data_IF_243607766746
#
_entry.id   IF_243607766746
#
_cell.length_a   1.000
_cell.length_b   1.000
_cell.length_c   1.000
_cell.angle_alpha   90.00
_cell.angle_beta   90.00
_cell.angle_gamma   90.00
#
_symmetry.space_group_name_H-M   'P 1'
#
loop_
_entity.id
_entity.type
_entity.pdbx_description
1 polymer ?
#
# COMPACT_ATOMS: atom_id res chain seq x y z
N UNK A 1 10.29 0.67 -8.37
CA UNK A 1 11.00 2.26 -8.15
C UNK A 1 11.94 1.99 -7.08
N UNK A 2 11.52 2.58 -5.63
CA UNK A 2 12.50 2.36 -5.11
C UNK A 2 14.21 0.99 -4.75
N UNK A 3 13.83 0.38 -5.49
CA UNK A 3 15.00 -0.52 -5.17
C UNK A 3 16.08 0.14 -6.60
N UNK A 4 15.33 0.54 -7.76
CA UNK A 4 16.21 1.16 -9.01
C UNK A 4 16.78 2.23 -8.78
N UNK A 5 16.00 2.89 -7.51
CA UNK A 5 16.30 3.91 -7.59
C UNK A 5 18.00 4.34 -6.18
N UNK A 6 17.24 3.12 -5.32
CA UNK A 6 18.48 3.22 -4.62
C UNK A 6 20.12 2.22 -4.85
N UNK A 7 19.56 1.60 -6.56
CA UNK A 7 20.75 0.79 -7.08
C UNK A 7 21.61 2.20 -7.51
N UNK A 8 20.60 3.29 -8.58
CA UNK A 8 20.88 3.90 -9.35
C UNK A 8 22.13 5.04 -8.45
N UNK A 9 21.08 5.54 -7.17
CA UNK A 9 22.57 6.26 -6.03
C UNK A 9 23.53 5.90 -4.81
N UNK A 10 23.47 4.57 -5.43
CA UNK A 10 24.35 3.70 -4.87
C UNK A 10 25.34 3.41 -6.25
N UNK A 11 25.28 3.46 -6.94
CA UNK A 11 26.32 3.87 -8.18
C UNK A 11 26.79 4.91 -8.66
N UNK A 12 26.08 5.81 -8.61
CA UNK A 12 26.60 7.05 -8.14
C UNK A 12 27.30 7.75 -7.48
N UNK A 13 26.93 7.29 -6.16
CA UNK A 13 28.04 7.51 -4.67
C UNK A 13 29.55 6.80 -4.78
N UNK A 14 29.27 5.64 -4.66
CA UNK A 14 30.59 4.24 -5.29
C UNK A 14 31.32 5.06 -6.04
N UNK A 15 31.13 5.39 -7.45
CA UNK A 15 31.57 6.14 -8.50
C UNK A 15 32.14 7.84 -7.81
N UNK A 16 31.15 8.20 -7.67
CA UNK A 16 32.12 9.74 -7.03
C UNK A 16 32.96 9.62 -6.18
N UNK A 17 32.82 8.36 -4.99
CA UNK A 17 33.70 7.89 -4.57
C UNK A 17 35.02 7.27 -4.84
N UNK A 18 35.05 6.68 -5.84
CA UNK A 18 36.18 5.97 -6.29
C UNK A 18 36.72 7.41 -7.64
N UNK A 19 36.17 8.28 -7.72
CA UNK A 19 36.72 9.45 -8.81
C UNK A 19 37.43 9.97 -7.71
N UNK A 20 37.08 10.19 -6.27
CA UNK A 20 37.48 11.15 -5.24
C UNK A 20 39.19 10.60 -4.54
N UNK A 21 38.94 8.93 -4.25
CA UNK A 21 40.20 8.32 -4.10
C UNK A 21 41.18 8.15 -5.42
N UNK A 22 40.68 8.14 -6.80
CA UNK A 22 41.79 8.09 -8.05
C UNK A 22 42.66 9.62 -7.69
N UNK A 23 42.17 10.76 -7.51
CA UNK A 23 42.15 12.34 -7.42
C UNK A 23 43.22 12.40 -5.71
N UNK A 24 43.02 11.28 -4.79
CA UNK A 24 43.96 11.60 -3.55
C UNK A 24 45.31 10.53 -4.26
N UNK A 25 45.08 9.60 -4.68
CA UNK A 25 46.13 8.99 -5.09
C UNK A 25 46.85 9.37 -6.34
N UNK A 26 46.55 10.39 -7.18
CA UNK A 26 47.12 10.97 -8.16
C UNK A 26 47.75 12.47 -7.37
N UNK A 27 47.41 12.87 -6.31
CA UNK A 27 48.03 13.60 -5.56
C UNK A 27 48.92 13.20 -4.80
N UNK A 28 48.82 11.77 -4.20
CA UNK A 28 50.03 11.44 -3.52
C UNK A 28 51.23 11.03 -4.42
N UNK A 29 50.90 10.58 -5.87
CA UNK A 29 51.63 10.34 -6.72
C UNK A 29 52.56 12.10 -7.21
N UNK A 30 52.03 12.63 -7.12
CA UNK A 30 52.09 14.10 -7.63
C UNK A 30 53.86 14.40 -6.33
N UNK A 31 52.78 14.07 -5.12
CA UNK A 31 53.91 14.78 -4.25
C UNK A 31 55.16 13.67 -4.13
N UNK A 32 54.95 12.66 -4.21
CA UNK A 32 55.98 11.34 -4.58
C UNK A 32 57.01 12.10 -5.48
N UNK A 33 56.76 12.22 -6.73
CA UNK A 33 57.68 12.28 -8.31
C UNK A 33 57.64 13.90 -7.93
N UNK A 34 57.30 14.88 -7.08
CA UNK A 34 57.94 16.23 -7.01
C UNK A 34 58.82 16.32 -6.46
N UNK A 35 59.08 15.68 -5.70
CA UNK A 35 60.18 15.33 -4.28
C UNK A 35 61.36 15.01 -5.21
N UNK A 36 61.08 13.95 -5.84
CA UNK A 36 62.41 13.32 -7.15
C UNK A 36 62.50 14.12 -7.69
N UNK A 37 61.44 14.83 -8.74
CA UNK A 37 62.17 16.21 -9.67
C UNK A 37 63.00 17.02 -9.08
N UNK A 38 62.34 17.58 -7.71
CA UNK A 38 63.69 18.38 -7.03
C UNK A 38 64.68 17.98 -6.76
N UNK A 39 64.67 16.64 -6.32
CA UNK A 39 66.09 15.99 -6.17
C UNK A 39 67.13 15.76 -7.22
N UNK A 40 66.44 15.52 -8.65
CA UNK A 40 67.28 15.10 -9.62
C UNK A 40 67.73 16.61 -10.26
N UNK A 41 66.74 17.75 -10.03
CA UNK A 41 67.44 18.86 -10.49
C UNK A 41 68.04 19.81 -9.41
N UNK A 42 68.29 19.12 -7.97
CA UNK A 42 69.59 19.88 -7.65
C UNK A 42 70.73 18.86 -7.75
N UNK A 43 70.62 17.73 -8.02
CA UNK A 43 71.86 16.81 -8.50
C UNK A 43 72.52 17.15 -10.01
N UNK A 44 71.31 17.65 -10.65
CA UNK A 44 72.15 18.22 -12.25
C UNK A 44 72.68 19.62 -12.43
N UNK A 45 72.41 20.26 -11.01
CA UNK A 45 72.86 21.54 -10.50
C UNK A 45 74.28 21.12 -10.39
N UNK A 46 74.34 20.06 -9.30
CA UNK A 46 75.35 19.96 -8.42
C UNK A 46 76.59 19.27 -8.98
N UNK A 47 76.04 18.19 -9.88
CA UNK A 47 77.18 17.44 -10.26
C UNK A 47 77.53 18.12 -11.24
N UNK A 48 79.25 17.98 -11.83
CA UNK A 48 79.93 18.20 -12.67
C UNK A 48 80.57 16.94 -13.39
N UNK A 49 81.12 17.57 -14.54
CA UNK A 49 81.95 16.32 -15.58
C UNK A 49 83.02 15.91 -14.69
N UNK A 50 83.82 17.10 -13.69
CA UNK A 50 84.91 16.27 -13.31
C UNK A 50 84.98 15.56 -11.37
N UNK A 51 83.60 15.73 -10.88
CA UNK A 51 83.39 14.79 -10.10
C UNK A 51 82.94 13.39 -10.17
N UNK A 52 82.67 12.72 -11.34
CA UNK A 52 82.90 11.59 -11.72
C UNK A 52 84.23 10.72 -12.44
N UNK A 53 85.05 11.45 -11.94
CA UNK A 53 86.27 11.14 -12.84
C UNK A 53 87.54 11.03 -11.79
N UNK A 54 88.10 10.24 -11.87
CA UNK A 54 89.54 10.04 -10.42
C UNK A 54 89.13 9.49 -9.17
N UNK A 55 89.66 10.32 -8.49
CA UNK A 55 89.84 10.17 -6.83
C UNK A 55 88.29 10.82 -6.45
N UNK A 56 87.64 11.89 -7.06
CA UNK A 56 86.54 12.28 -6.97
C UNK A 56 85.87 12.14 -6.82
N UNK A 57 85.51 10.61 -7.59
CA UNK A 57 84.07 9.19 -7.48
C UNK A 57 83.88 9.03 -6.20
N UNK A 58 84.67 8.93 -5.10
CA UNK A 58 84.46 8.53 -4.05
C UNK A 58 83.66 9.17 -3.30
N UNK A 59 83.71 10.48 -2.83
CA UNK A 59 83.06 11.97 -2.60
C UNK A 59 81.58 11.68 -2.97
N UNK A 60 81.67 11.49 -4.63
CA UNK A 60 80.04 11.69 -5.01
C UNK A 60 79.41 10.39 -4.54
N UNK A 61 80.33 9.03 -4.53
CA UNK A 61 79.62 8.11 -4.03
C UNK A 61 78.49 8.04 -2.66
N UNK A 62 79.38 8.30 -1.75
CA UNK A 62 79.17 8.91 -0.22
C UNK A 62 77.94 9.77 -0.60
N UNK A 63 77.87 11.14 -0.93
CA UNK A 63 76.24 11.68 -0.99
C UNK A 63 75.28 11.15 -2.19
N UNK A 64 75.52 9.57 -3.32
CA UNK A 64 74.60 9.74 -3.76
C UNK A 64 73.98 8.51 -2.46
N UNK A 65 75.20 7.45 -1.74
CA UNK A 65 74.53 6.49 -1.19
C UNK A 65 73.67 7.22 0.57
N UNK A 66 74.38 8.74 0.85
CA UNK A 66 73.71 9.00 1.45
C UNK A 66 71.80 9.50 1.10
N UNK A 67 71.73 9.89 0.42
CA UNK A 67 70.68 10.05 -0.68
C UNK A 67 69.50 8.74 -0.48
N UNK A 68 70.53 8.03 -1.22
CA UNK A 68 69.05 6.51 -1.32
C UNK A 68 68.95 5.82 0.02
N UNK A 69 70.00 5.82 1.16
CA UNK A 69 69.95 5.68 2.55
C UNK A 69 68.41 6.52 2.98
N UNK A 70 68.14 8.27 2.96
CA UNK A 70 67.26 8.48 3.51
C UNK A 70 66.02 8.43 2.33
N UNK A 71 66.04 8.09 1.41
CA UNK A 71 65.32 7.95 0.37
C UNK A 71 64.44 6.61 -0.16
N UNK A 72 64.08 6.06 0.72
CA UNK A 72 63.78 4.79 0.92
C UNK A 72 62.55 3.86 -0.46
N UNK A 73 62.37 4.99 -1.15
CA UNK A 73 61.55 4.79 -2.79
C UNK A 73 61.88 4.69 -3.74
N UNK A 74 63.87 5.46 -3.97
CA UNK A 74 64.44 5.03 -5.01
C UNK A 74 65.19 4.12 -4.52
N UNK A 75 65.32 3.13 -5.27
CA UNK A 75 66.09 1.83 -5.96
C UNK A 75 67.78 2.01 -6.02
N UNK A 76 67.65 3.13 -6.83
CA UNK A 76 69.15 3.22 -7.54
C UNK A 76 69.40 4.54 -7.51
N UNK A 77 70.35 5.59 -7.53
CA UNK A 77 70.78 6.85 -8.05
C UNK A 77 72.01 6.68 -8.62
N UNK A 78 71.78 7.02 -10.07
CA UNK A 78 73.33 7.12 -10.55
C UNK A 78 73.49 8.64 -11.30
N UNK A 79 74.81 8.46 -12.16
CA UNK A 79 75.29 9.62 -13.17
C UNK A 79 75.92 9.01 -14.27
N UNK A 80 75.97 9.25 -15.30
CA UNK A 80 76.72 8.88 -16.35
C UNK A 80 77.27 9.80 -17.37
N UNK A 81 78.88 10.01 -17.58
CA UNK A 81 79.38 11.22 -18.54
C UNK A 81 79.17 10.43 -19.76
N UNK A 82 79.50 11.81 -20.62
CA UNK A 82 79.51 11.77 -22.49
C UNK A 82 80.66 10.72 -22.62
N UNK A 83 81.36 10.32 -21.72
CA UNK A 83 83.11 9.65 -21.75
C UNK A 83 82.51 7.92 -21.08
N UNK A 84 81.22 8.09 -21.49
CA UNK A 84 81.14 6.89 -20.19
C UNK A 84 80.92 6.16 -19.21
N UNK A 85 81.87 7.44 -18.27
CA UNK A 85 82.00 6.51 -16.51
C UNK A 85 80.65 7.17 -15.88
N UNK A 86 80.53 5.69 -15.41
CA UNK A 86 79.26 5.63 -14.57
C UNK A 86 79.28 5.28 -13.31
N UNK A 87 78.58 6.62 -11.79
CA UNK A 87 78.57 6.15 -11.06
C UNK A 87 77.38 6.06 -10.33
N UNK A 88 76.72 4.81 -10.19
CA UNK A 88 76.27 4.36 -9.55
C UNK A 88 75.68 4.05 -7.59
N UNK A 89 75.07 4.01 -6.86
CA UNK A 89 74.39 3.96 -5.81
C UNK A 89 73.20 2.80 -5.45
N UNK A 90 73.09 2.42 -5.03
CA UNK A 90 74.17 0.88 -4.38
C UNK A 90 75.22 0.80 -5.68
N UNK A 91 76.06 0.49 -4.99
CA UNK A 91 77.65 0.12 -5.80
C UNK A 91 77.49 -1.21 -6.08
N UNK A 92 76.83 -1.33 -7.25
CA UNK A 92 76.89 -2.87 -7.52
C UNK A 92 78.03 -3.00 -9.06
N UNK A 93 78.80 -3.68 -9.29
CA UNK A 93 79.60 -4.00 -10.35
C UNK A 93 78.80 -4.02 -11.70
N UNK A 94 79.15 -3.34 -12.76
CA UNK A 94 78.13 -3.68 -13.94
C UNK A 94 79.18 -4.14 -14.74
N UNK A 95 79.21 -4.86 -16.03
CA UNK A 95 79.10 -5.29 -17.11
C UNK A 95 80.34 -5.13 -17.73
N UNK A 96 81.13 -5.33 -17.92
CA UNK A 96 82.41 -4.81 -18.64
C UNK A 96 82.18 -3.93 -20.02
N UNK A 97 81.47 -4.00 -20.70
CA UNK A 97 80.47 -3.83 -21.91
C UNK A 97 79.56 -3.50 -21.63
N UNK A 98 79.40 -2.36 -20.50
CA UNK A 98 78.12 -1.97 -20.37
C UNK A 98 78.36 -0.25 -20.54
N UNK A 99 77.28 0.08 -21.69
CA UNK A 99 77.54 2.02 -21.85
C UNK A 99 76.17 2.26 -21.42
N UNK A 100 76.28 3.17 -20.69
CA UNK A 100 74.98 3.76 -19.97
C UNK A 100 74.30 4.98 -20.72
N UNK A 101 75.01 5.38 -22.04
CA UNK A 101 74.54 6.08 -22.73
C UNK A 101 73.53 5.87 -23.89
N UNK A 102 73.88 4.60 -23.96
CA UNK A 102 72.82 3.79 -24.79
C UNK A 102 71.49 3.55 -24.38
N UNK A 103 71.44 3.95 -22.87
CA UNK A 103 69.85 3.46 -22.42
C UNK A 103 68.83 4.24 -22.57
N UNK A 104 67.91 4.54 -22.23
CA UNK A 104 66.72 4.97 -22.57
C UNK A 104 66.56 6.09 -21.96
N UNK A 105 66.95 6.01 -20.38
CA UNK A 105 66.93 7.44 -19.84
C UNK A 105 67.76 8.28 -20.35
N UNK A 106 69.16 7.82 -20.70
CA UNK A 106 70.17 9.13 -20.91
C UNK A 106 69.67 9.46 -22.37
N UNK A 107 69.57 9.06 -23.26
CA UNK A 107 69.21 9.35 -24.76
C UNK A 107 67.86 10.40 -24.69
N UNK A 108 66.86 10.12 -23.72
CA UNK A 108 65.58 10.69 -23.46
C UNK A 108 66.25 11.86 -22.79
N UNK A 109 66.38 12.33 -21.82
CA UNK A 109 67.30 12.96 -20.57
C UNK A 109 68.27 14.58 -21.90
N UNK A 110 68.73 13.63 -22.65
CA UNK A 110 69.60 14.66 -23.66
C UNK A 110 68.94 15.25 -24.48
N UNK A 111 68.31 14.23 -25.11
CA UNK A 111 67.16 14.80 -26.02
C UNK A 111 66.52 15.88 -25.67
N UNK A 112 65.93 15.93 -24.50
CA UNK A 112 64.89 16.73 -23.61
C UNK A 112 65.91 18.35 -23.65
N UNK A 113 66.92 18.25 -23.89
CA UNK A 113 67.88 19.83 -23.42
C UNK A 113 67.60 20.38 -22.36
N UNK A 114 67.58 19.14 -21.26
CA UNK A 114 67.80 20.12 -19.67
C UNK A 114 66.39 20.02 -18.93
N UNK A 115 65.61 19.75 -19.76
CA UNK A 115 63.72 19.12 -19.14
C UNK A 115 63.82 17.44 -18.12
N UNK A 116 63.18 17.75 -16.88
CA UNK A 116 63.02 16.63 -17.17
C UNK A 116 62.28 15.34 -17.89
N UNK A 117 62.82 13.94 -18.03
CA UNK A 117 62.23 13.05 -18.18
C UNK A 117 61.74 11.41 -17.33
N UNK A 118 60.54 11.27 -17.56
CA UNK A 118 60.24 9.75 -16.79
C UNK A 118 60.29 9.04 -17.89
N UNK A 119 60.96 7.73 -17.77
CA UNK A 119 60.99 6.96 -18.60
C UNK A 119 60.28 5.69 -18.50
N UNK A 120 59.67 4.96 -19.68
CA UNK A 120 58.55 3.81 -19.32
C UNK A 120 59.41 2.70 -18.66
N UNK A 121 58.51 1.57 -17.73
CA UNK A 121 59.37 0.70 -17.46
C UNK A 121 59.90 0.23 -17.97
N UNK A 122 61.10 -0.31 -17.38
CA UNK A 122 62.27 -1.25 -18.02
C UNK A 122 62.94 -2.17 -17.10
N UNK A 123 63.79 -2.96 -17.25
CA UNK A 123 64.51 -3.71 -16.82
C UNK A 123 65.88 -2.92 -17.02
N UNK A 124 66.08 -2.44 -15.04
CA UNK A 124 67.15 -1.85 -14.36
C UNK A 124 68.62 -2.91 -15.24
N UNK A 125 69.53 -2.66 -15.35
CA UNK A 125 71.06 -3.58 -15.42
C UNK A 125 71.52 -3.96 -14.29
N UNK A 126 71.80 -3.27 -13.13
CA UNK A 126 72.01 -2.93 -12.13
C UNK A 126 71.97 -4.26 -11.35
N UNK A 127 70.38 -4.20 -10.73
CA UNK A 127 69.72 -5.41 -10.09
C UNK A 127 68.83 -5.92 -10.63
N UNK A 128 68.42 -6.06 -12.02
CA UNK A 128 67.19 -6.35 -12.52
C UNK A 128 65.70 -6.27 -12.52
N UNK A 129 65.49 -5.19 -11.18
CA UNK A 129 64.20 -5.19 -11.08
C UNK A 129 63.70 -4.41 -12.36
N UNK A 130 62.22 -4.30 -12.55
CA UNK A 130 61.52 -3.59 -13.27
C UNK A 130 61.72 -1.89 -12.23
N UNK A 131 62.19 -1.09 -13.14
CA UNK A 131 61.58 0.65 -12.65
C UNK A 131 61.77 1.57 -13.37
N UNK A 132 60.92 2.77 -12.81
CA UNK A 132 60.93 3.74 -13.77
C UNK A 132 62.35 4.96 -13.32
N UNK A 133 62.67 5.27 -14.31
CA UNK A 133 63.56 6.61 -14.15
C UNK A 133 63.37 7.69 -14.22
N UNK A 134 63.89 8.64 -13.33
CA UNK A 134 63.88 10.33 -13.69
C UNK A 134 64.77 10.26 -13.69
N UNK A 135 65.08 11.34 -15.22
CA UNK A 135 66.14 11.69 -15.34
C UNK A 135 66.74 13.04 -16.03
N UNK A 136 67.70 13.44 -15.80
CA UNK A 136 67.52 15.26 -16.28
C UNK A 136 69.23 15.04 -16.38
N UNK A 137 69.99 15.84 -17.74
CA UNK A 137 71.02 16.44 -18.21
C UNK A 137 71.74 17.22 -17.26
N UNK A 138 73.12 17.33 -17.10
CA UNK A 138 73.60 18.28 -15.73
C UNK A 138 73.69 19.39 -16.52
N UNK A 139 73.63 20.63 -16.12
CA UNK A 139 73.73 22.00 -16.41
C UNK A 139 75.16 22.28 -16.84
N UNK A 140 76.34 21.77 -16.34
CA UNK A 140 77.49 21.05 -17.43
C UNK A 140 77.50 20.70 -19.03
N UNK A 141 76.76 19.88 -18.90
CA UNK A 141 75.87 19.19 -20.06
C UNK A 141 76.84 18.10 -20.55
N UNK A 142 77.94 18.00 -19.09
CA UNK A 142 78.91 16.60 -19.37
C UNK A 142 78.43 15.46 -19.30
N UNK A 143 76.98 14.76 -18.73
CA UNK A 143 76.43 13.57 -18.28
C UNK A 143 74.76 14.29 -17.90
N UNK A 144 74.47 13.09 -17.59
CA UNK A 144 72.85 12.62 -16.75
C UNK A 144 72.68 11.79 -15.76
N UNK A 145 72.18 12.88 -15.06
CA UNK A 145 72.28 12.09 -13.42
C UNK A 145 70.38 11.35 -13.48
N UNK A 146 70.37 10.44 -13.39
CA UNK A 146 69.29 9.69 -12.94
C UNK A 146 68.67 8.94 -11.46
N UNK A 147 67.45 8.95 -11.39
CA UNK A 147 67.56 7.77 -10.11
C UNK A 147 66.67 6.86 -10.79
N UNK A 148 66.26 5.74 -10.06
CA UNK A 148 65.38 4.81 -10.14
C UNK A 148 64.34 4.76 -9.44
N UNK A 149 62.97 4.71 -9.56
CA UNK A 149 62.06 4.35 -8.78
C UNK A 149 61.11 3.15 -8.76
N UNK A 150 60.73 2.57 -7.08
CA UNK A 150 60.84 1.50 -6.83
C UNK A 150 59.10 1.14 -7.24
N UNK A 151 59.09 0.15 -8.14
CA UNK A 151 57.34 0.15 -8.72
C UNK A 151 56.91 -0.41 -7.35
N UNK A 152 57.31 -1.81 -6.62
CA UNK A 152 56.76 -2.25 -5.34
C UNK A 152 55.99 -1.48 -4.68
N UNK A 153 57.20 0.21 -4.50
CA UNK A 153 56.62 0.80 -3.59
C UNK A 153 55.29 1.49 -4.44
N UNK A 154 55.85 1.87 -5.24
CA UNK A 154 53.85 2.43 -6.11
C UNK A 154 52.86 1.11 -6.28
N UNK A 155 53.08 0.56 -6.21
CA UNK A 155 52.40 -0.60 -6.28
C UNK A 155 52.23 -0.78 -4.39
N UNK A 156 52.33 -0.23 -3.49
CA UNK A 156 52.08 -0.29 -1.92
C UNK A 156 51.07 0.53 -1.75
N UNK A 157 51.45 2.15 -2.45
CA UNK A 157 50.39 3.31 -2.32
C UNK A 157 49.17 2.99 -3.42
N UNK A 158 49.20 2.31 -4.47
CA UNK A 158 47.75 2.04 -4.85
C UNK A 158 47.00 1.18 -3.81
N UNK A 159 47.86 0.25 -2.93
CA UNK A 159 47.27 -0.90 -1.99
C UNK A 159 46.68 0.38 -0.87
N UNK A 160 47.09 1.47 -0.75
CA UNK A 160 46.07 2.06 0.56
C UNK A 160 45.11 2.77 0.26
N UNK A 161 44.33 2.71 -1.63
CA UNK A 161 43.45 3.56 -1.87
C UNK A 161 42.29 2.54 -2.04
N UNK A 162 41.32 2.51 -1.51
CA UNK A 162 40.40 1.93 -1.30
C UNK A 162 39.21 1.84 -2.92
N UNK A 163 39.31 1.18 -3.91
CA UNK A 163 38.15 1.75 -4.96
C UNK A 163 36.88 0.50 -4.30
N UNK A 164 35.45 0.96 -4.20
CA UNK A 164 34.88 0.57 -3.56
C UNK A 164 35.40 -0.53 -2.03
N UNK A 165 34.29 -1.55 -2.35
CA UNK A 165 34.85 -2.70 -0.96
C UNK A 165 36.34 -3.71 -1.81
N UNK A 166 35.67 -4.17 -2.88
CA UNK A 166 36.56 -5.27 -3.17
C UNK A 166 37.61 -4.88 -4.59
N UNK A 167 36.91 -3.97 -5.01
CA UNK A 167 38.24 -3.01 -6.37
C UNK A 167 39.43 -2.71 -6.17
N UNK A 168 40.26 -2.37 -6.33
CA UNK A 168 41.71 -2.11 -6.67
C UNK A 168 41.35 -0.57 -7.40
N UNK A 169 42.98 -0.03 -6.93
CA UNK A 169 43.97 1.21 -8.07
C UNK A 169 44.79 0.60 -8.58
N UNK A 170 44.95 0.92 -9.49
CA UNK A 170 46.17 0.65 -10.61
C UNK A 170 47.24 1.59 -11.22
N UNK A 171 48.61 1.87 -11.78
CA UNK A 171 48.85 2.56 -12.73
C UNK A 171 49.72 1.70 -13.79
N UNK A 172 48.99 2.60 -15.07
CA UNK A 172 49.65 2.40 -16.44
C UNK A 172 50.61 3.65 -16.65
N UNK A 173 51.88 3.51 -17.26
CA UNK A 173 52.78 4.56 -18.33
C UNK A 173 51.49 5.39 -19.54
N UNK A 174 52.74 6.07 -20.18
CA UNK A 174 52.01 6.73 -21.38
C UNK A 174 51.68 5.68 -22.69
N UNK A 175 52.53 4.56 -22.39
CA UNK A 175 52.42 3.34 -23.78
C UNK A 175 51.85 2.24 -23.51
N UNK A 176 51.13 1.92 -21.80
CA UNK A 176 49.87 0.93 -21.94
C UNK A 176 51.26 -0.08 -21.14
N UNK A 177 52.00 0.37 -20.63
CA UNK A 177 52.87 -0.82 -19.76
C UNK A 177 52.89 -0.28 -18.43
N UNK A 178 52.20 -1.77 -17.83
CA UNK A 178 52.15 -1.62 -16.14
C UNK A 178 53.13 -1.02 -15.35
N UNK A 179 52.60 0.07 -14.81
CA UNK A 179 53.70 0.58 -13.45
C UNK A 179 52.95 -0.34 -12.03
N UNK A 180 52.69 -0.60 -11.65
CA UNK A 180 51.64 -0.58 -10.77
C UNK A 180 50.38 -1.72 -10.84
N UNK A 181 50.19 -2.74 -10.39
CA UNK A 181 48.73 -3.39 -10.66
C UNK A 181 48.70 -4.79 -9.99
N UNK A 182 47.75 -5.01 -8.93
CA UNK A 182 47.49 -5.68 -8.06
C UNK A 182 48.06 -7.29 -8.67
N UNK A 183 46.99 -7.64 -9.87
CA UNK A 183 47.33 -8.95 -10.22
C UNK A 183 47.82 -9.46 -12.03
N UNK A 184 48.44 -8.05 -12.27
CA UNK A 184 49.27 -8.30 -13.56
C UNK A 184 50.83 -7.57 -13.07
N UNK A 185 51.73 -8.01 -13.88
CA UNK A 185 53.09 -8.09 -13.90
C UNK A 185 54.10 -6.63 -14.04
N UNK A 186 54.69 -5.54 -13.61
CA UNK A 186 55.09 -4.43 -13.40
C UNK A 186 56.19 -4.94 -15.00
N UNK A 187 55.84 -3.94 -15.90
CA UNK A 187 56.52 -3.83 -16.92
C UNK A 187 55.62 -4.44 -18.51
N UNK A 188 54.55 -5.13 -17.86
CA UNK A 188 54.44 -6.11 -18.74
C UNK A 188 53.28 -4.38 -19.80
N UNK A 189 53.11 -5.25 -21.25
CA UNK A 189 51.83 -4.37 -21.51
C UNK A 189 50.58 -4.47 -21.29
N UNK A 190 50.17 -3.88 -20.85
CA UNK A 190 48.44 -4.24 -20.80
C UNK A 190 47.52 -4.59 -21.92
N UNK A 191 46.95 -5.72 -22.38
CA UNK A 191 47.13 -5.96 -23.48
C UNK A 191 45.36 -6.19 -24.03
N UNK A 192 44.36 -6.38 -22.59
CA UNK A 192 42.87 -5.83 -22.48
C UNK A 192 42.19 -4.84 -23.78
N UNK A 193 40.92 -5.00 -23.64
CA UNK A 193 40.71 -3.93 -24.42
C UNK A 193 40.37 -2.68 -23.56
N UNK A 194 39.87 -3.02 -22.35
CA UNK A 194 39.71 -1.49 -21.40
C UNK A 194 41.14 -0.99 -21.69
N UNK A 195 42.07 -1.02 -21.54
CA UNK A 195 43.46 -0.53 -21.59
C UNK A 195 43.63 0.43 -22.92
N UNK A 196 42.83 -0.10 -24.14
CA UNK A 196 43.00 1.46 -24.81
C UNK A 196 42.05 2.30 -24.26
N UNK A 197 40.94 1.90 -23.95
CA UNK A 197 39.63 2.91 -23.73
C UNK A 197 40.59 4.56 -22.82
N UNK A 198 41.38 4.11 -21.90
CA UNK A 198 41.53 4.91 -20.95
C UNK A 198 42.46 5.88 -20.96
N UNK A 199 42.52 5.51 -22.69
CA UNK A 199 43.86 6.57 -23.46
C UNK A 199 43.00 7.41 -24.47
N UNK A 200 41.86 7.46 -24.56
CA UNK A 200 40.92 8.32 -25.54
C UNK A 200 40.54 9.20 -24.72
N UNK A 201 40.60 9.61 -23.51
CA UNK A 201 40.56 10.63 -22.81
C UNK A 201 41.58 10.82 -21.69
N UNK A 202 41.31 12.13 -20.50
CA UNK A 202 42.19 12.24 -19.81
C UNK A 202 41.56 12.18 -18.62
N UNK A 203 40.52 11.98 -18.15
CA UNK A 203 39.90 11.52 -16.81
C UNK A 203 38.11 11.01 -18.07
N UNK A 204 37.77 9.60 -16.87
CA UNK A 204 36.07 9.11 -17.39
C UNK A 204 36.29 7.81 -16.64
N UNK A 205 34.80 7.61 -16.25
CA UNK A 205 34.39 6.25 -16.24
C UNK A 205 33.75 5.38 -17.42
N UNK A 206 34.11 4.41 -17.18
CA UNK A 206 32.98 3.18 -17.69
C UNK A 206 33.15 1.70 -17.73
N UNK A 207 32.39 1.51 -18.03
CA UNK A 207 31.82 -0.41 -17.99
C UNK A 207 32.64 -1.53 -18.76
N UNK A 208 32.97 -2.11 -18.39
CA UNK A 208 34.36 -3.00 -18.89
C UNK A 208 33.57 -4.46 -18.72
N UNK A 209 33.84 -5.91 -19.34
CA UNK A 209 34.16 -7.09 -18.17
C UNK A 209 35.59 -7.36 -18.71
N UNK A 210 35.84 -8.03 -17.39
CA UNK A 210 37.65 -8.92 -17.09
C UNK A 210 37.39 -9.70 -15.66
N UNK A 211 38.05 -10.77 -16.24
CA UNK A 211 38.46 -11.94 -15.66
C UNK A 211 37.04 -12.61 -15.06
N UNK A 212 35.79 -12.32 -16.03
CA UNK A 212 34.11 -13.27 -16.63
C UNK A 212 33.38 -12.41 -15.74
N UNK A 213 33.95 -10.85 -14.83
CA UNK A 213 33.33 -10.14 -13.44
C UNK A 213 32.74 -9.01 -14.76
N UNK A 214 32.00 -7.99 -14.59
CA UNK A 214 31.45 -7.17 -15.05
C UNK A 214 31.92 -6.02 -13.98
N UNK A 215 32.78 -4.70 -14.73
CA UNK A 215 33.58 -4.37 -13.46
C UNK A 215 33.05 -2.55 -14.24
N UNK A 216 32.95 -1.60 -13.24
CA UNK A 216 32.92 0.00 -13.46
C UNK A 216 34.87 -0.03 -13.25
N UNK A 217 34.96 1.08 -14.17
CA UNK A 217 36.38 1.61 -14.58
C UNK A 217 36.22 3.37 -13.68
N UNK A 218 36.38 4.05 -13.02
CA UNK A 218 37.21 4.99 -13.33
C UNK A 218 39.01 5.48 -13.15
N UNK A 219 38.98 6.55 -14.61
CA UNK A 219 40.22 6.69 -14.46
C UNK A 219 40.83 8.22 -14.50
N UNK A 220 41.87 8.61 -14.31
CA UNK A 220 42.50 9.96 -15.01
C UNK A 220 44.04 9.70 -15.33
N UNK A 221 44.40 11.18 -15.59
CA UNK A 221 45.68 11.27 -16.60
C UNK A 221 46.66 11.80 -15.61
N UNK A 222 47.80 11.60 -15.26
CA UNK A 222 48.69 12.31 -14.38
C UNK A 222 49.13 13.24 -14.90
N UNK A 223 49.33 14.40 -14.84
CA UNK A 223 49.77 15.70 -15.84
C UNK A 223 50.83 15.89 -16.03
N UNK A 224 52.06 15.49 -14.67
CA UNK A 224 53.66 15.35 -14.54
C UNK A 224 54.01 14.45 -15.37
N UNK A 225 53.37 13.36 -14.87
CA UNK A 225 54.08 11.79 -15.35
C UNK A 225 53.39 11.11 -16.94
N UNK A 226 52.32 11.70 -17.38
CA UNK A 226 51.49 11.28 -18.07
C UNK A 226 50.89 10.15 -17.72
N UNK A 227 51.05 9.20 -16.91
CA UNK A 227 50.37 7.96 -16.30
C UNK A 227 49.23 7.88 -16.14
N UNK A 228 48.26 6.88 -16.50
CA UNK A 228 47.36 6.51 -16.08
C UNK A 228 47.05 5.93 -15.04
N UNK A 229 46.36 6.49 -14.54
CA UNK A 229 45.77 5.94 -12.95
C UNK A 229 43.98 5.93 -13.27
N UNK A 230 44.00 4.65 -12.98
CA UNK A 230 42.82 3.98 -12.94
C UNK A 230 42.72 2.86 -11.50
N UNK A 231 41.12 3.39 -11.16
CA UNK A 231 40.50 2.73 -10.13
C UNK A 231 39.22 1.55 -10.93
N UNK A 232 39.31 0.57 -10.32
CA UNK A 232 38.27 -0.69 -10.97
C UNK A 232 37.48 -1.04 -9.30
N UNK A 233 36.32 -1.18 -9.98
CA UNK A 233 35.30 -1.96 -8.80
C UNK A 233 34.37 -2.88 -9.45
N UNK A 234 33.52 -3.92 -8.47
CA UNK A 234 32.87 -5.04 -8.82
C UNK A 234 31.33 -4.24 -9.26
N UNK A 235 30.44 -4.18 -10.87
CA UNK A 235 29.46 -3.87 -10.31
C UNK A 235 28.29 -4.44 -9.67
N UNK A 236 28.71 -6.01 -8.91
CA UNK A 236 28.14 -6.72 -7.81
C UNK A 236 27.46 -6.25 -6.53
N UNK A 237 28.82 -5.20 -6.36
CA UNK A 237 29.14 -3.92 -5.15
C UNK A 237 27.72 -3.33 -4.76
N UNK A 238 27.23 -2.28 -6.09
CA UNK A 238 26.05 -1.92 -6.19
C UNK A 238 24.85 -2.50 -6.05
N UNK A 239 24.82 -3.86 -6.32
CA UNK A 239 24.07 -5.02 -6.28
C UNK A 239 24.27 -5.19 -4.94
N UNK A 240 25.33 -5.50 -4.37
CA UNK A 240 25.25 -5.82 -2.80
C UNK A 240 24.73 -5.14 -2.32
N UNK A 241 25.07 -3.67 -2.16
CA UNK A 241 24.69 -2.47 -1.27
C UNK A 241 23.03 -2.35 -1.60
N UNK A 242 22.64 -2.53 -2.68
CA UNK A 242 20.96 -2.30 -2.99
C UNK A 242 20.46 -3.52 -2.61
N UNK A 243 21.03 -4.75 -1.61
CA UNK A 243 19.99 -5.76 -1.87
C UNK A 243 19.34 -5.86 -0.37
N UNK A 244 19.78 -4.93 1.04
CA UNK A 244 18.70 -4.82 1.92
C UNK A 244 17.80 -4.02 1.57
N UNK A 245 17.91 -2.82 1.01
CA UNK A 245 16.54 -2.73 0.40
C UNK A 245 15.21 -2.47 -0.14
N UNK A 246 16.19 -4.11 -0.98
CA UNK A 246 15.21 -4.86 -1.79
C UNK A 246 14.41 -5.89 -0.92
N UNK A 247 14.96 -6.31 0.55
CA UNK A 247 14.29 -7.10 1.42
C UNK A 247 13.65 -6.63 2.22
N UNK A 248 13.70 -5.19 2.47
CA UNK A 248 13.30 -4.41 3.44
C UNK A 248 11.86 -3.76 2.82
N UNK A 249 11.90 -3.60 1.23
CA UNK A 249 11.31 -3.60 0.52
C UNK A 249 9.87 -4.60 0.39
N UNK A 250 10.61 -5.77 0.36
CA UNK A 250 9.51 -7.31 0.61
C UNK A 250 9.03 -7.24 1.72
N UNK A 251 9.74 -7.26 3.05
CA UNK A 251 8.74 -7.28 4.51
C UNK A 251 7.89 -6.21 4.40
N UNK A 252 7.83 -4.94 3.78
CA UNK A 252 6.95 -3.83 3.99
C UNK A 252 5.71 -4.41 3.30
N UNK A 253 5.90 -4.81 1.84
CA UNK A 253 4.90 -5.05 1.02
C UNK A 253 4.13 -6.20 1.46
N UNK A 254 4.65 -7.55 2.36
CA UNK A 254 4.20 -8.68 3.14
C UNK A 254 3.18 -8.11 3.79
N UNK A 255 4.07 -7.16 4.89
CA UNK A 255 3.45 -6.86 6.15
C UNK A 255 1.48 -5.73 5.84
N UNK A 256 1.92 -5.17 4.45
CA UNK A 256 0.78 -4.67 4.13
C UNK A 256 -0.37 -5.41 3.50
N UNK A 257 0.30 -6.57 3.16
CA UNK A 257 -0.93 -7.13 2.12
C UNK A 257 -1.64 -8.04 3.23
N UNK A 258 -0.99 -8.27 4.64
CA UNK A 258 -1.12 -8.87 5.61
C UNK A 258 -2.73 -7.92 6.59
N UNK A 259 -2.20 -6.79 6.44
CA UNK A 259 -2.95 -5.70 7.11
C UNK A 259 -4.32 -5.33 6.46
N UNK A 260 -3.66 -5.44 4.90
CA UNK A 260 -5.08 -4.79 4.16
C UNK A 260 -5.46 -6.31 3.88
N UNK A 261 -5.10 -7.54 4.13
CA UNK A 261 -6.16 -8.58 4.44
C UNK A 261 -6.92 -8.62 5.50
N UNK A 262 -6.36 -8.31 6.67
CA UNK A 262 -6.82 -8.55 7.88
C UNK A 262 -8.09 -7.55 7.95
N UNK A 263 -7.66 -5.92 7.54
CA UNK A 263 -8.95 -4.68 6.89
C UNK A 263 -9.78 -5.23 6.77
N UNK A 264 -9.62 -5.98 5.43
CA UNK A 264 -10.75 -6.15 4.61
C UNK A 264 -11.64 -7.35 5.44
N UNK A 265 -11.16 -8.49 5.93
CA UNK A 265 -11.58 -9.49 6.89
C UNK A 265 -12.63 -8.85 7.83
N UNK A 266 -12.23 -7.94 8.32
CA UNK A 266 -12.71 -7.26 9.66
C UNK A 266 -13.99 -6.29 8.97
N UNK A 267 -13.47 -5.90 7.81
CA UNK A 267 -14.99 -4.77 7.29
C UNK A 267 -16.10 -5.62 6.48
N UNK A 268 -15.36 -6.79 6.02
CA UNK A 268 -16.73 -7.70 5.86
C UNK A 268 -16.94 -8.47 6.55
N UNK A 269 -16.27 -8.78 8.14
CA UNK A 269 -17.25 -9.28 9.07
C UNK A 269 -17.96 -8.19 9.89
N UNK A 270 -17.95 -7.06 9.89
CA UNK A 270 -19.05 -6.39 10.15
C UNK A 270 -19.97 -5.90 9.50
N UNK A 271 -20.17 -5.74 8.30
CA UNK A 271 -21.05 -5.68 7.22
C UNK A 271 -21.45 -7.15 7.17
N UNK A 272 -21.40 -7.86 6.48
CA UNK A 272 -21.86 -9.01 6.22
C UNK A 272 -22.75 -9.60 7.21
N UNK A 273 -22.32 -10.00 8.56
CA UNK A 273 -22.68 -10.65 9.77
C UNK A 273 -24.09 -9.84 9.78
N UNK A 274 -24.24 -8.70 10.41
CA UNK A 274 -25.34 -7.92 10.50
C UNK A 274 -26.48 -8.38 9.47
N UNK A 275 -26.08 -8.14 7.92
CA UNK A 275 -27.18 -8.30 6.88
C UNK A 275 -27.73 -9.56 6.96
N UNK A 276 -26.71 -10.67 6.98
CA UNK A 276 -27.28 -11.81 7.08
C UNK A 276 -28.23 -12.21 8.42
N UNK A 277 -27.87 -11.58 9.32
CA UNK A 277 -29.01 -11.51 10.68
C UNK A 277 -29.77 -10.92 10.29
N UNK A 278 -30.34 -10.07 9.28
CA UNK A 278 -31.58 -9.11 9.36
C UNK A 278 -32.09 -9.68 8.30
N UNK A 279 -31.45 -10.77 7.14
CA UNK A 279 -32.25 -11.20 6.42
C UNK A 279 -33.04 -12.75 7.06
N UNK A 280 -32.37 -13.33 7.64
CA UNK A 280 -32.98 -14.04 8.35
C UNK A 280 -34.20 -14.14 9.06
N UNK A 281 -33.63 -13.02 9.93
CA UNK A 281 -35.23 -12.31 10.96
C UNK A 281 -36.47 -11.69 10.14
N UNK A 282 -35.99 -11.07 8.85
CA UNK A 282 -37.30 -10.87 8.27
C UNK A 282 -37.85 -11.80 7.52
N UNK A 283 -37.09 -12.78 7.24
CA UNK A 283 -37.92 -14.26 6.51
C UNK A 283 -38.61 -15.06 7.94
N UNK A 284 -38.27 -14.83 8.93
CA UNK A 284 -39.24 -15.43 10.11
C UNK A 284 -40.79 -14.18 10.64
N UNK A 285 -40.01 -13.08 10.43
CA UNK A 285 -41.38 -12.09 10.36
C UNK A 285 -42.26 -12.57 9.43
N UNK A 286 -42.04 -12.30 8.14
CA UNK A 286 -42.60 -12.61 6.88
C UNK A 286 -43.01 -14.17 7.26
N UNK A 287 -42.93 -15.35 7.52
CA UNK A 287 -43.55 -16.35 7.94
C UNK A 287 -44.67 -16.05 9.02
N UNK A 288 -44.83 -15.50 9.74
CA UNK A 288 -45.80 -15.02 10.77
C UNK A 288 -45.03 -15.04 11.99
N UNK A 289 -44.22 -15.44 12.29
CA UNK A 289 -43.39 -15.52 13.59
C UNK A 289 -43.26 -14.09 14.13
N UNK A 290 -44.12 -13.27 14.36
CA UNK A 290 -43.79 -11.55 15.03
C UNK A 290 -43.41 -11.61 16.49
N UNK A 291 -42.65 -12.49 17.12
CA UNK A 291 -42.19 -12.52 18.11
C UNK A 291 -40.07 -12.49 18.25
N UNK A 292 -39.78 -12.64 17.43
CA UNK A 292 -38.55 -12.54 16.70
C UNK A 292 -38.22 -11.03 17.02
N UNK A 293 -37.05 -10.58 17.16
CA UNK A 293 -36.22 -8.80 17.48
C UNK A 293 -35.02 -8.86 16.95
N UNK A 294 -34.51 -7.63 16.31
CA UNK A 294 -33.24 -7.54 15.93
C UNK A 294 -32.75 -7.23 16.85
N UNK A 295 -31.46 -7.60 16.86
CA UNK A 295 -30.69 -7.00 17.62
C UNK A 295 -30.09 -5.96 17.27
N UNK A 296 -29.83 -4.56 17.90
CA UNK A 296 -29.20 -3.32 17.47
C UNK A 296 -27.80 -3.29 17.55
N UNK A 297 -26.72 -3.69 17.08
CA UNK A 297 -25.10 -4.17 17.64
C UNK A 297 -24.78 -2.53 16.94
N UNK A 298 -24.83 -1.97 16.17
CA UNK A 298 -24.64 -0.89 15.51
C UNK A 298 -25.09 0.16 14.98
N UNK A 299 -24.37 2.00 15.39
CA UNK A 299 -25.49 3.26 15.20
C UNK A 299 -25.15 3.91 13.38
N UNK A 300 -24.45 2.70 12.88
CA UNK A 300 -24.58 2.91 11.32
C UNK A 300 -26.09 2.74 10.51
N UNK A 301 -26.05 2.73 8.99
CA UNK A 301 -27.27 2.56 8.61
C UNK A 301 -28.03 1.32 8.85
N UNK A 302 -27.16 0.31 8.84
CA UNK A 302 -27.12 -1.37 9.43
C UNK A 302 -28.23 -1.08 10.94
N UNK A 303 -27.70 -0.48 11.71
CA UNK A 303 -28.45 -0.49 13.05
C UNK A 303 -29.50 0.22 12.32
N UNK A 304 -29.71 1.75 11.86
CA UNK A 304 -31.12 2.53 11.11
C UNK A 304 -32.04 1.24 10.69
N UNK A 305 -31.49 0.30 10.05
CA UNK A 305 -32.28 -0.54 9.48
C UNK A 305 -33.07 -1.33 10.59
N UNK A 306 -32.27 -2.06 11.53
CA UNK A 306 -32.52 -2.74 12.04
C UNK A 306 -33.43 -2.20 13.12
N UNK A 307 -33.55 -0.92 13.75
CA UNK A 307 -35.11 -0.57 14.09
C UNK A 307 -35.83 -0.07 13.53
N UNK A 308 -35.63 0.44 12.14
CA UNK A 308 -36.85 0.32 11.83
C UNK A 308 -37.65 -1.22 11.18
N UNK A 309 -37.14 -2.56 11.09
CA UNK A 309 -37.48 -3.38 10.87
C UNK A 309 -38.54 -3.96 12.21
N UNK A 310 -37.65 -3.84 13.38
CA UNK A 310 -38.52 -3.67 15.28
C UNK A 310 -39.86 -2.97 14.94
N UNK A 311 -39.60 -1.57 14.32
CA UNK A 311 -41.06 -0.57 14.70
C UNK A 311 -41.74 -1.10 13.69
N UNK A 312 -41.68 -1.51 12.29
CA UNK A 312 -42.24 -2.56 11.64
C UNK A 312 -43.71 -3.65 12.22
N UNK A 313 -41.93 -4.54 13.03
CA UNK A 313 -42.74 -5.51 13.85
C UNK A 313 -43.85 -5.26 14.88
N UNK A 314 -43.70 -4.53 16.02
CA UNK A 314 -44.40 -3.88 16.84
C UNK A 314 -45.58 -3.31 16.35
N UNK A 315 -45.33 -2.83 15.09
CA UNK A 315 -47.06 -2.03 14.89
C UNK A 315 -47.78 -3.37 14.03
N UNK A 316 -47.12 -4.28 13.15
CA UNK A 316 -48.00 -5.85 12.78
C UNK A 316 -48.09 -6.12 14.00
N UNK A 317 -47.92 -6.53 15.38
CA UNK A 317 -48.19 -6.98 16.82
C UNK A 317 -49.07 -6.22 16.95
N UNK A 318 -49.14 -4.92 17.37
CA UNK A 318 -50.30 -4.02 17.98
C UNK A 318 -51.92 -4.20 16.31
N UNK A 319 -51.18 -4.44 15.52
CA UNK A 319 -52.30 -4.25 14.59
C UNK A 319 -53.32 -5.83 14.56
N UNK A 320 -52.49 -7.28 14.93
CA UNK A 320 -52.86 -8.57 15.10
C UNK A 320 -53.77 -8.27 16.29
N UNK A 321 -52.89 -7.87 17.69
CA UNK A 321 -53.74 -7.40 18.82
C UNK A 321 -55.27 -7.15 18.23
N UNK A 322 -55.27 -5.75 18.07
CA UNK A 322 -56.90 -5.17 17.69
C UNK A 322 -57.80 -6.38 16.71
N UNK A 323 -56.85 -6.46 16.03
CA UNK A 323 -58.11 -7.67 15.04
C UNK A 323 -58.45 -8.54 15.83
N UNK A 324 -57.72 -8.87 17.22
CA UNK A 324 -58.16 -9.96 18.05
C UNK A 324 -59.27 -9.11 18.83
N UNK A 325 -59.37 -8.71 19.69
CA UNK A 325 -59.99 -7.27 20.29
C UNK A 325 -61.45 -7.29 19.62
N UNK A 326 -61.16 -6.75 18.48
CA UNK A 326 -62.21 -6.60 17.46
C UNK A 326 -62.97 -7.87 17.05
N UNK A 327 -62.52 -8.95 17.15
CA UNK A 327 -62.97 -10.13 16.67
C UNK A 327 -64.05 -10.61 18.09
N UNK A 328 -63.76 -9.99 19.34
CA UNK A 328 -63.90 -10.15 20.30
C UNK A 328 -65.32 -9.65 20.61
N UNK A 329 -64.94 -8.65 20.27
CA UNK A 329 -65.88 -7.78 19.78
C UNK A 329 -67.27 -8.21 19.03
N UNK A 330 -67.09 -8.58 18.14
CA UNK A 330 -68.32 -8.83 17.07
C UNK A 330 -68.39 -10.53 17.54
N UNK A 331 -67.75 -11.23 18.50
CA UNK A 331 -68.18 -12.62 18.70
C UNK A 331 -68.88 -11.79 20.05
N UNK A 332 -68.83 -11.23 21.04
CA UNK A 332 -69.63 -10.90 22.36
C UNK A 332 -70.83 -10.46 21.49
N UNK A 333 -71.08 -9.44 20.49
CA UNK A 333 -72.02 -8.61 19.91
C UNK A 333 -73.02 -9.99 19.12
N UNK A 334 -72.51 -10.85 18.53
CA UNK A 334 -73.15 -12.02 18.40
C UNK A 334 -73.54 -12.95 18.99
N UNK A 335 -73.69 -13.41 19.96
CA UNK A 335 -74.07 -13.71 21.47
C UNK A 335 -75.32 -13.25 22.12
N UNK A 336 -75.39 -11.51 21.96
CA UNK A 336 -75.90 -10.74 22.42
C UNK A 336 -77.53 -10.38 21.24
N UNK A 337 -77.05 -10.79 20.31
CA UNK A 337 -77.87 -10.61 19.15
C UNK A 337 -78.85 -11.61 19.25
N UNK A 338 -77.87 -13.34 19.42
CA UNK A 338 -78.91 -14.70 19.33
C UNK A 338 -79.69 -14.57 20.46
N UNK A 339 -78.95 -13.93 21.31
CA UNK A 339 -80.08 -13.76 22.98
C UNK A 339 -81.46 -13.09 22.40
N UNK A 340 -80.71 -11.52 21.74
CA UNK A 340 -82.06 -10.88 21.39
C UNK A 340 -83.34 -11.47 20.60
N UNK A 341 -83.00 -12.27 19.31
CA UNK A 341 -83.76 -13.17 18.65
C UNK A 341 -84.39 -13.91 19.25
N UNK A 342 -83.72 -14.78 20.15
CA UNK A 342 -84.49 -15.75 21.25
C UNK A 342 -85.79 -15.35 21.42
N UNK A 343 -85.54 -13.90 22.56
CA UNK A 343 -86.75 -13.35 23.38
C UNK A 343 -87.83 -12.71 22.42
N UNK A 344 -87.34 -12.05 20.83
CA UNK A 344 -87.98 -11.95 20.09
C UNK A 344 -89.03 -12.98 20.04
N UNK A 345 -88.35 -13.98 19.28
CA UNK A 345 -89.28 -15.52 19.21
C UNK A 345 -90.30 -16.04 20.26
N UNK A 346 -89.94 -15.87 21.21
CA UNK A 346 -90.41 -16.21 22.55
C UNK A 346 -91.97 -14.73 22.31
N UNK A 347 -91.49 -13.40 22.62
CA UNK A 347 -92.58 -12.59 22.36
C UNK A 347 -93.43 -12.88 21.15
N UNK A 348 -93.01 -13.62 20.12
CA UNK A 348 -94.18 -13.71 18.51
C UNK A 348 -94.78 -14.93 19.19
N UNK A 349 -94.48 -16.14 19.76
CA UNK A 349 -95.16 -17.04 20.08
C UNK A 349 -96.21 -16.44 21.21
N UNK A 350 -95.98 -15.65 22.03
CA UNK A 350 -97.33 -15.15 23.16
C UNK A 350 -98.31 -14.47 22.34
N UNK A 351 -97.53 -13.66 20.95
CA UNK A 351 -98.64 -12.95 20.55
C UNK A 351 -99.30 -13.62 19.68
N UNK A 352 -99.22 -14.79 19.30
CA UNK A 352 -100.00 -15.81 18.53
C UNK A 352 -100.40 -16.65 19.53
N UNK A 353 -100.54 -16.88 20.81
CA UNK A 353 -101.73 -17.54 21.58
C UNK A 353 -102.46 -15.83 22.18
N UNK A 354 -102.29 -14.95 22.39
CA UNK A 354 -103.47 -13.96 22.57
C UNK A 354 -103.91 -13.67 21.06
N UNK A 355 -103.48 -14.02 20.03
CA UNK A 355 -104.29 -13.83 18.73
C UNK A 355 -105.45 -15.41 18.27
N UNK A 356 -105.11 -16.25 19.44
CA UNK A 356 -106.12 -17.26 18.79
C UNK A 356 -107.15 -16.73 20.20
N UNK A 357 -106.67 -16.67 21.68
CA UNK A 357 -107.54 -16.08 22.33
C UNK A 357 -108.86 -15.13 22.00
N UNK A 358 -107.70 -13.94 21.15
CA UNK A 358 -109.04 -13.03 20.33
C UNK A 358 -109.61 -13.65 19.27
N UNK A 359 -109.48 -14.25 18.40
CA UNK A 359 -110.21 -15.04 17.77
C UNK A 359 -111.25 -16.12 17.60
N UNK A 360 -110.81 -16.89 18.99
CA UNK A 360 -112.06 -17.43 20.10
C UNK A 360 -112.98 -16.64 21.02
N UNK A 361 -112.87 -15.48 21.43
CA UNK A 361 -113.26 -14.10 21.69
C UNK A 361 -114.12 -13.46 20.75
N UNK A 362 -113.65 -13.27 19.54
CA UNK A 362 -114.62 -12.45 18.59
C UNK A 362 -115.68 -13.91 18.05
N UNK A 363 -115.86 -15.18 18.58
CA UNK A 363 -116.35 -16.20 17.24
C UNK A 363 -117.91 -16.39 19.04
N UNK A 364 -117.28 -16.16 19.63
CA UNK A 364 -117.62 -16.41 21.36
C UNK A 364 -119.04 -14.75 21.42
N UNK A 365 -118.64 -13.76 20.64
CA UNK A 365 -118.94 -12.62 20.89
C UNK A 365 -120.29 -12.72 19.26
N UNK A 366 -119.56 -13.10 18.51
CA UNK A 366 -120.64 -13.67 17.27
C UNK A 366 -121.85 -14.15 17.72
N UNK A 367 -121.57 -15.64 18.32
CA UNK A 367 -122.33 -16.20 18.86
C UNK A 367 -123.43 -15.49 20.48
N UNK A 368 -123.12 -14.35 20.72
CA UNK A 368 -123.46 -13.70 21.74
C UNK A 368 -124.60 -12.74 21.19
N UNK A 369 -123.83 -11.82 19.92
CA UNK A 369 -124.78 -11.21 18.75
C UNK A 369 -125.95 -11.98 18.13
N UNK A 370 -125.84 -13.29 17.93
CA UNK A 370 -127.00 -13.68 17.49
C UNK A 370 -127.76 -13.96 18.40
N UNK A 371 -127.64 -14.55 19.49
CA UNK A 371 -128.31 -14.94 20.77
C UNK A 371 -129.69 -13.44 21.04
N UNK A 372 -128.92 -12.29 20.88
CA UNK A 372 -129.22 -11.13 21.41
C UNK A 372 -130.31 -10.31 20.21
N UNK A 373 -129.99 -11.26 19.10
CA UNK A 373 -131.20 -10.68 17.59
C UNK A 373 -132.31 -11.26 17.73
N UNK A 374 -131.71 -13.06 18.08
CA UNK A 374 -133.38 -13.65 18.72
C UNK A 374 -134.22 -13.02 20.00
N UNK A 375 -133.27 -12.76 20.99
CA UNK A 375 -133.77 -11.93 21.79
C UNK A 375 -135.06 -10.90 21.82
N UNK A 376 -134.14 -9.80 20.97
CA UNK A 376 -135.26 -9.20 20.27
C UNK A 376 -136.59 -9.43 19.29
N UNK A 377 -136.32 -10.90 18.89
CA UNK A 377 -137.83 -11.70 18.24
C UNK A 377 -138.59 -11.49 19.16
N UNK A 378 -138.17 -12.76 20.28
CA UNK A 378 -138.89 -12.95 21.44
C UNK A 378 -139.83 -11.47 21.92
N UNK A 379 -138.97 -10.13 21.88
CA UNK A 379 -139.68 -8.78 22.52
C UNK A 379 -140.23 -8.17 21.63
N UNK A 380 -140.25 -8.44 20.29
CA UNK A 380 -140.86 -7.97 19.21
C UNK A 380 -142.37 -8.62 19.32
N UNK A 381 -142.34 -10.04 19.05
CA UNK A 381 -143.54 -10.94 19.59
C UNK A 381 -144.03 -10.42 20.71
N UNK A 382 -143.95 -10.13 22.12
CA UNK A 382 -144.41 -9.69 23.05
C UNK A 382 -144.94 -8.85 22.29
N UNK A 383 -144.35 -7.29 22.47
CA UNK A 383 -145.07 -6.42 21.82
C UNK A 383 -145.74 -6.51 21.44
N UNK A 384 -146.25 -7.16 20.09
CA UNK A 384 -147.71 -7.43 19.49
C UNK A 384 -148.78 -7.98 19.82
N UNK A 385 -148.22 -9.05 21.13
CA UNK A 385 -149.20 -9.39 22.18
C UNK A 385 -150.23 -8.27 22.87
N UNK A 386 -149.04 -7.53 23.63
CA UNK A 386 -149.68 -6.18 24.35
C UNK A 386 -149.96 -5.57 23.60
N UNK A 387 -149.94 -5.07 22.10
CA UNK A 387 -150.70 -4.21 21.39
C UNK A 387 -152.30 -5.45 21.12
N UNK A 388 -152.34 -6.09 21.16
CA UNK A 388 -153.49 -7.18 20.51
C UNK A 388 -154.30 -7.11 22.20
N UNK A 389 -153.78 -7.37 23.29
CA UNK A 389 -154.57 -7.26 24.53
C UNK A 389 -155.08 -6.06 24.81
N UNK A 390 -154.36 -4.82 24.29
CA UNK A 390 -154.67 -3.46 24.64
C UNK A 390 -155.83 -2.84 23.43
N UNK A 391 -155.95 -3.39 22.54
CA UNK A 391 -157.47 -3.61 21.49
C UNK A 391 -158.22 -4.42 21.67
N UNK A 392 -158.37 -5.97 22.45
CA UNK A 392 -159.53 -5.88 23.10
C UNK A 392 -159.97 -5.09 24.32
N UNK A 393 -159.03 -4.82 25.51
CA UNK A 393 -159.49 -3.89 26.26
C UNK A 393 -160.22 -3.04 25.82
N UNK A 394 -160.13 -2.11 24.92
CA UNK A 394 -160.24 -1.27 24.34
C UNK A 394 -161.62 -1.59 23.94
N UNK A 395 -162.25 -2.51 23.05
CA UNK A 395 -163.31 -3.09 23.07
C UNK A 395 -164.39 -3.62 23.92
N UNK A 396 -163.77 -4.02 24.79
CA UNK A 396 -163.91 -4.53 26.22
C UNK A 396 -165.00 -3.03 27.26
N UNK A 397 -164.05 -2.30 27.34
CA UNK A 397 -164.24 -0.69 28.10
C UNK A 397 -165.44 -0.32 27.00
N UNK A 398 -165.55 0.19 25.72
CA UNK A 398 -166.56 0.45 25.06
C UNK A 398 -167.97 -0.24 25.49
N UNK A 399 -168.11 -1.24 25.20
CA UNK A 399 -169.09 -2.03 25.75
C UNK A 399 -169.51 -2.04 26.92
N UNK A 400 -168.40 -2.11 28.05
CA UNK A 400 -168.79 -1.84 29.17
C UNK A 400 -169.62 -0.03 29.75
N UNK A 401 -169.04 0.64 28.94
CA UNK A 401 -169.94 2.31 28.55
C UNK A 401 -171.10 1.82 28.32
N UNK A 402 -171.49 1.52 26.92
CA UNK A 402 -173.00 1.24 26.51
C UNK A 402 -173.92 0.18 27.36
N UNK A 403 -173.12 -0.38 28.21
CA UNK A 403 -174.22 -1.18 29.35
C UNK A 403 -174.55 -0.38 30.22
N UNK A 404 -173.86 0.52 30.78
CA UNK A 404 -173.47 1.26 31.76
C UNK A 404 -174.60 2.55 31.28
N UNK A 405 -174.60 3.10 30.15
CA UNK A 405 -175.53 3.95 29.53
C UNK A 405 -177.01 3.29 29.74
N UNK A 406 -177.18 2.15 29.22
CA UNK A 406 -178.28 1.19 29.14
C UNK A 406 -179.40 1.20 30.64
N UNK A 407 -178.21 1.07 31.76
CA UNK A 407 -178.69 0.83 32.82
C UNK A 407 -178.94 2.29 33.71
N UNK A 408 -178.00 3.74 33.14
CA UNK A 408 -178.90 4.37 33.56
C UNK A 408 -180.41 5.34 32.91
N UNK A 409 -180.72 4.46 31.95
CA UNK A 409 -181.63 4.80 31.31
C UNK A 409 -183.23 4.30 32.27
N UNK A 410 -182.96 3.18 32.63
CA UNK A 410 -183.88 2.09 32.97
C UNK A 410 -184.44 2.82 34.65
N UNK A 411 -183.61 3.20 35.16
CA UNK A 411 -183.45 3.60 36.99
C UNK A 411 -184.69 5.32 36.48
N UNK A 412 -184.52 5.94 35.61
CA UNK A 412 -185.31 7.30 35.60
C UNK A 412 -186.36 7.36 35.14
N UNK A 413 -187.36 6.14 34.86
CA UNK A 413 -188.71 5.87 34.61
C UNK A 413 -189.50 5.37 35.87
N UNK A 414 -189.24 4.81 37.13
CA UNK A 414 -189.92 4.43 37.55
C UNK A 414 -190.11 5.36 38.87
N UNK A 415 -190.12 6.93 39.04
CA UNK A 415 -190.64 7.63 40.10
C UNK A 415 -191.52 8.22 39.62
#
# INVERSE_FOLDING_TARGET
>A
MSYQTAKKNFESQITSSANDNIKILDNLINQMIEAKFNDVNNFARVIQGNMYQGDNQDELRKTLSQYINLNIDVEQVYVAGNDKKFVQEPNIQMAADYDPTTRPWYKDAVAKQGGIVVSEPYKAKGNGHIVVTIAKQTEDKNGVVALDLSLDNLLKTTKLINIGKKGYAFILDGKQKIIAHPQEKSGDKAADSWAKKIYEDNHGAFTYSYGGSEKNMVFATNVKTGWKIGGTMYATEVIEAAQPVFYNMLIVMLISLVVGGALIYFVTLSITKPLKRLVVTSKEISEGDLTQTIEIHSNDEIGQLAKGFNEMTNSLRTLIGRINDSAGHVAAASEELTASVRQASEATEQITIAMDEISSGATTQTTSVENGAMLLFDVTEGIQHVANSSSSINIASAHTREKAEDGGKLVGRTV
#
